data_IF_781452513335
#
_entry.id   IF_781452513335
#
_cell.length_a   1.000
_cell.length_b   1.000
_cell.length_c   1.000
_cell.angle_alpha   90.00
_cell.angle_beta   90.00
_cell.angle_gamma   90.00
#
_symmetry.space_group_name_H-M   'P 1'
#
loop_
_entity.id
_entity.type
_entity.pdbx_description
1 polymer ?
#
# COMPACT_ATOMS: atom_id res chain seq x y z
N UNK A 1 -21.66 -17.01 14.76
CA UNK A 1 -20.57 -16.43 15.83
C UNK A 1 -20.73 -14.82 16.51
N UNK A 2 -20.95 -14.02 15.72
CA UNK A 2 -21.24 -12.63 16.59
C UNK A 2 -22.30 -12.85 17.62
N UNK A 3 -22.91 -13.78 17.87
CA UNK A 3 -24.01 -13.98 18.57
C UNK A 3 -23.75 -14.14 20.37
N UNK A 4 -21.92 -14.55 20.72
CA UNK A 4 -21.74 -14.62 21.00
C UNK A 4 -20.32 -13.67 21.88
N UNK A 5 -20.94 -12.98 23.03
CA UNK A 5 -19.88 -11.82 23.42
C UNK A 5 -19.17 -11.80 24.01
N UNK A 6 -18.05 -12.57 22.84
CA UNK A 6 -16.57 -13.17 23.50
C UNK A 6 -16.03 -12.01 22.43
N UNK A 7 -15.28 -11.23 22.56
CA UNK A 7 -14.04 -10.29 21.72
C UNK A 7 -13.15 -11.23 21.25
N UNK A 8 -12.62 -12.43 22.19
CA UNK A 8 -11.39 -12.72 21.50
C UNK A 8 -11.78 -13.35 20.68
N UNK A 9 -13.13 -14.57 20.72
CA UNK A 9 -13.61 -15.32 19.90
C UNK A 9 -13.79 -14.74 18.39
N UNK A 10 -13.95 -13.33 18.19
CA UNK A 10 -14.58 -12.74 17.06
C UNK A 10 -13.22 -12.20 16.32
N UNK A 11 -12.24 -11.84 17.25
CA UNK A 11 -10.91 -11.77 16.62
C UNK A 11 -10.23 -12.96 15.96
N UNK A 12 -10.66 -14.00 16.93
CA UNK A 12 -9.99 -15.39 16.05
C UNK A 12 -10.50 -15.74 14.85
N UNK A 13 -12.40 -15.17 14.50
CA UNK A 13 -12.47 -15.94 13.34
C UNK A 13 -12.45 -15.34 12.22
N UNK A 14 -12.16 -13.86 12.82
CA UNK A 14 -12.02 -12.23 11.34
C UNK A 14 -10.37 -12.94 10.96
N UNK A 15 -9.35 -13.64 11.81
CA UNK A 15 -8.07 -13.94 11.13
C UNK A 15 -8.47 -15.58 10.80
N UNK A 16 -9.00 -16.31 11.03
CA UNK A 16 -9.34 -17.43 10.82
C UNK A 16 -9.81 -16.96 8.99
N UNK A 17 -11.05 -16.41 8.92
CA UNK A 17 -11.32 -15.86 7.60
C UNK A 17 -10.39 -15.46 6.62
N UNK A 18 -9.83 -14.55 7.19
CA UNK A 18 -8.19 -13.72 6.47
C UNK A 18 -7.59 -14.30 6.05
N UNK A 19 -6.70 -15.32 6.61
CA UNK A 19 -6.28 -16.17 6.47
C UNK A 19 -6.27 -16.98 5.86
N UNK A 20 -7.51 -17.85 6.04
CA UNK A 20 -8.43 -18.89 5.15
C UNK A 20 -8.03 -18.66 3.48
N UNK A 21 -8.66 -17.39 3.44
CA UNK A 21 -8.99 -16.90 2.10
C UNK A 21 -7.95 -16.75 1.68
N UNK A 22 -6.15 -15.94 2.20
CA UNK A 22 -5.07 -16.21 1.54
C UNK A 22 -4.48 -17.19 1.17
N UNK A 23 -4.66 -18.34 1.92
CA UNK A 23 -3.93 -19.53 2.11
C UNK A 23 -4.62 -20.45 0.95
N UNK A 24 -6.59 -20.04 0.68
CA UNK A 24 -6.77 -20.46 -0.04
C UNK A 24 -6.40 -19.87 -2.18
N UNK A 25 -6.12 -18.68 -1.71
CA UNK A 25 -6.10 -18.06 -3.26
C UNK A 25 -3.93 -18.21 -3.36
N UNK A 26 -3.55 -18.36 -2.51
CA UNK A 26 -1.96 -19.05 -2.58
C UNK A 26 -2.36 -20.21 -3.39
N UNK A 27 -2.76 -21.15 -2.54
CA UNK A 27 -2.97 -22.66 -3.11
C UNK A 27 -3.69 -22.31 -4.47
N UNK A 28 -4.44 -21.53 -4.90
CA UNK A 28 -5.02 -20.95 -6.28
C UNK A 28 -3.89 -20.56 -7.44
N UNK A 29 -2.41 -20.51 -7.07
CA UNK A 29 -1.47 -20.15 -7.52
C UNK A 29 -1.33 -18.03 -7.44
N UNK A 30 -2.02 -18.01 -6.69
CA UNK A 30 -2.28 -16.47 -6.57
C UNK A 30 -1.50 -16.28 -5.17
N UNK A 31 -1.46 -14.47 -4.83
CA UNK A 31 -0.87 -14.21 -3.80
C UNK A 31 -1.79 -14.01 -2.81
N UNK A 32 -0.91 -14.77 -1.26
CA UNK A 32 -1.41 -14.19 -0.55
C UNK A 32 -2.08 -12.89 0.10
N UNK A 33 -1.97 -11.89 -0.33
CA UNK A 33 -2.54 -10.48 -0.12
C UNK A 33 -3.73 -10.50 -0.84
N UNK A 34 -3.73 -10.88 -1.91
CA UNK A 34 -5.42 -10.65 -2.77
C UNK A 34 -6.39 -11.42 -1.71
N UNK A 35 -5.85 -12.43 -1.18
CA UNK A 35 -7.06 -13.54 -0.64
C UNK A 35 -7.14 -12.62 0.65
N UNK A 36 -5.99 -12.02 1.43
CA UNK A 36 -6.73 -11.29 2.59
C UNK A 36 -7.40 -10.22 1.95
N UNK A 37 -7.13 -9.08 0.75
CA UNK A 37 -7.69 -8.15 0.35
C UNK A 37 -9.33 -8.48 0.16
N UNK A 38 -9.41 -9.90 -0.55
CA UNK A 38 -11.02 -10.48 -0.52
C UNK A 38 -11.85 -10.71 0.42
N UNK A 39 -10.97 -11.58 1.55
CA UNK A 39 -12.03 -11.21 3.04
C UNK A 39 -12.12 -9.64 3.12
N UNK A 40 -11.11 -8.39 3.25
CA UNK A 40 -11.35 -7.49 3.65
C UNK A 40 -12.50 -6.73 2.94
N UNK A 41 -12.44 -7.05 1.83
CA UNK A 41 -13.90 -6.92 0.81
C UNK A 41 -15.06 -7.15 1.36
N UNK A 42 -15.24 -8.21 1.24
CA UNK A 42 -16.33 -9.15 1.71
C UNK A 42 -16.51 -8.75 3.39
N UNK A 43 -15.52 -8.53 4.33
CA UNK A 43 -16.16 -7.93 5.72
C UNK A 43 -16.67 -6.54 5.61
N UNK A 44 -16.11 -5.52 4.63
CA UNK A 44 -16.40 -4.08 4.30
C UNK A 44 -18.01 -4.10 4.43
N UNK A 45 -18.86 -5.08 3.64
CA UNK A 45 -19.87 -4.90 3.21
C UNK A 45 -20.83 -5.65 4.55
N UNK A 46 -20.87 -5.89 5.68
CA UNK A 46 -20.75 -5.97 6.53
C UNK A 46 -21.28 -5.11 8.19
N UNK A 47 -21.83 -5.05 8.45
CA UNK A 47 -22.81 -4.57 9.93
C UNK A 47 -21.27 -4.43 10.88
N UNK A 48 -20.57 -5.44 10.92
CA UNK A 48 -19.25 -5.60 11.71
C UNK A 48 -18.38 -4.53 11.46
N UNK A 49 -18.64 -3.92 10.14
CA UNK A 49 -17.21 -3.21 9.83
C UNK A 49 -16.36 -2.58 10.71
N UNK A 50 -16.68 -1.42 11.67
CA UNK A 50 -16.57 -1.10 12.51
C UNK A 50 -15.83 -1.56 13.33
N UNK A 51 -16.40 -2.76 13.82
CA UNK A 51 -15.91 -3.27 14.56
C UNK A 51 -14.48 -3.87 14.49
N UNK A 52 -14.69 -4.81 13.54
CA UNK A 52 -13.37 -5.44 12.70
C UNK A 52 -12.35 -4.14 12.23
N UNK A 53 -12.96 -3.43 11.89
CA UNK A 53 -11.60 -1.69 12.01
C UNK A 53 -10.99 -1.68 13.64
N UNK A 54 -11.73 -1.56 14.19
CA UNK A 54 -11.60 -1.32 15.87
C UNK A 54 -9.97 -2.49 16.13
N UNK A 55 -10.88 -3.73 15.76
CA UNK A 55 -10.12 -5.20 16.35
C UNK A 55 -9.06 -5.15 15.79
N UNK A 56 -8.87 -4.75 14.39
CA UNK A 56 -8.03 -5.49 13.35
C UNK A 56 -6.39 -3.42 13.74
N UNK A 57 -6.75 -3.00 13.90
CA UNK A 57 -5.91 -1.68 13.81
C UNK A 57 -4.93 -1.95 14.79
N UNK A 58 -4.52 -2.11 15.77
CA UNK A 58 -3.12 -2.93 16.63
C UNK A 58 -2.61 -4.00 15.87
N UNK A 59 -2.77 -4.72 15.60
CA UNK A 59 -1.92 -5.99 14.77
C UNK A 59 -1.52 -5.49 13.52
N UNK A 60 -2.60 -4.77 12.30
CA UNK A 60 -2.31 -3.37 11.56
C UNK A 60 -1.20 -2.33 11.70
N UNK A 61 -0.74 -2.02 12.81
CA UNK A 61 -0.18 -1.32 13.09
C UNK A 61 1.31 -1.45 13.06
N UNK A 62 1.14 -3.00 14.13
CA UNK A 62 2.37 -3.51 14.29
C UNK A 62 2.95 -4.43 13.16
N UNK A 63 1.84 -5.29 12.19
CA UNK A 63 2.45 -5.46 10.99
C UNK A 63 2.81 -4.40 9.87
N UNK A 64 2.18 -3.66 9.84
CA UNK A 64 2.42 -2.53 9.10
C UNK A 64 4.01 -2.01 9.47
N UNK A 65 4.37 -1.91 10.33
CA UNK A 65 5.82 -1.14 11.22
C UNK A 65 6.77 -2.65 10.64
N UNK A 66 6.30 -3.82 11.30
CA UNK A 66 7.60 -4.98 10.41
C UNK A 66 7.76 -5.29 9.00
N UNK A 67 6.53 -5.11 8.54
CA UNK A 67 7.04 -4.50 6.61
C UNK A 67 7.88 -4.06 6.72
N UNK A 68 7.75 -2.67 6.86
CA UNK A 68 8.65 -1.22 6.52
C UNK A 68 9.99 -1.52 7.12
N UNK A 69 9.93 -2.15 8.24
CA UNK A 69 11.28 -2.57 8.97
C UNK A 69 12.02 -3.53 7.64
N UNK A 70 11.45 -4.64 7.08
CA UNK A 70 11.81 -5.60 6.37
C UNK A 70 12.45 -5.16 4.82
N UNK A 71 11.24 -4.28 4.51
CA UNK A 71 12.12 -3.38 3.53
C UNK A 71 13.05 -2.24 3.60
N UNK A 72 13.52 -2.13 4.91
CA UNK A 72 14.24 -1.30 5.03
C UNK A 72 15.53 -2.35 5.29
N UNK A 73 15.63 -3.42 5.53
CA UNK A 73 16.64 -4.21 5.16
C UNK A 73 17.01 -4.74 4.14
N UNK A 74 16.07 -4.68 3.26
CA UNK A 74 16.57 -5.35 2.07
C UNK A 74 17.39 -4.05 1.43
N UNK A 75 16.92 -2.69 1.31
CA UNK A 75 17.23 -1.71 0.77
C UNK A 75 19.10 -1.39 0.79
N UNK A 76 19.98 -1.54 -0.15
CA UNK A 76 21.31 -1.17 -0.19
C UNK A 76 21.43 0.39 -0.45
N UNK A 77 21.37 1.07 0.88
CA UNK A 77 21.56 2.18 0.88
C UNK A 77 22.65 3.07 0.12
N UNK A 78 23.84 2.27 -0.16
CA UNK A 78 25.17 2.71 -0.86
C UNK A 78 24.79 2.68 -2.25
N UNK A 79 24.34 1.24 -3.15
CA UNK A 79 23.38 1.51 -4.47
C UNK A 79 22.38 2.78 -4.37
N UNK A 80 21.55 3.15 -3.42
CA UNK A 80 21.19 4.48 -3.58
C UNK A 80 21.56 5.55 -3.75
N UNK A 81 22.38 5.75 -3.14
CA UNK A 81 23.37 6.95 -3.29
C UNK A 81 24.55 6.89 -4.43
N UNK A 82 24.83 5.76 -4.85
CA UNK A 82 25.40 5.95 -6.31
C UNK A 82 24.82 6.08 -7.28
N UNK A 83 23.51 5.65 -7.54
CA UNK A 83 22.48 5.55 -8.32
C UNK A 83 21.67 6.72 -7.87
N UNK A 84 21.48 8.00 -7.17
CA UNK A 84 20.90 8.87 -6.87
C UNK A 84 19.66 9.79 -7.72
N UNK A 85 20.03 9.99 -8.63
CA UNK A 85 20.15 10.44 -9.82
C UNK A 85 18.43 9.28 -10.59
N UNK A 86 18.97 7.96 -10.60
CA UNK A 86 17.75 7.41 -10.94
C UNK A 86 17.18 7.26 -9.72
N UNK A 87 17.19 7.07 -8.50
CA UNK A 87 15.71 7.26 -7.76
C UNK A 87 15.32 8.29 -7.91
N UNK A 88 15.46 9.52 -7.69
CA UNK A 88 15.05 10.43 -8.15
C UNK A 88 14.13 10.86 -9.19
N UNK A 89 14.54 10.05 -10.19
CA UNK A 89 13.79 9.95 -11.56
C UNK A 89 12.56 9.17 -11.12
N UNK A 90 12.75 7.90 -10.80
CA UNK A 90 12.07 6.62 -10.39
C UNK A 90 11.26 7.29 -9.35
N UNK A 91 11.19 8.44 -8.61
CA UNK A 91 10.50 8.71 -7.39
C UNK A 91 9.58 10.25 -8.22
N UNK A 92 10.10 11.15 -8.76
CA UNK A 92 9.71 12.63 -9.55
C UNK A 92 8.27 12.16 -10.79
N UNK A 93 9.01 11.14 -11.81
CA UNK A 93 8.33 11.08 -12.90
C UNK A 93 7.09 10.26 -12.45
N UNK A 94 7.06 8.70 -12.39
CA UNK A 94 5.97 8.78 -11.64
C UNK A 94 4.87 9.19 -10.77
N UNK A 95 5.47 9.43 -9.36
CA UNK A 95 4.17 10.64 -8.77
C UNK A 95 4.04 11.42 -9.80
N UNK A 96 4.69 12.81 -10.03
CA UNK A 96 4.13 14.05 -11.38
C UNK A 96 3.07 13.26 -12.52
N UNK A 97 3.64 12.24 -13.23
CA UNK A 97 2.99 11.51 -14.03
C UNK A 97 1.05 11.29 -13.06
N UNK A 98 1.09 10.52 -11.97
CA UNK A 98 0.09 9.93 -11.33
C UNK A 98 -0.35 10.85 -11.04
N UNK A 99 -0.19 11.76 -9.83
CA UNK A 99 -0.60 13.27 -9.40
C UNK A 99 -1.42 13.60 -10.75
N UNK A 100 -0.16 14.23 -11.69
CA UNK A 100 -1.38 14.97 -12.97
C UNK A 100 -2.69 13.89 -13.53
N UNK A 101 -2.63 12.96 -13.61
CA UNK A 101 -3.43 11.85 -14.25
C UNK A 101 -5.15 11.73 -13.27
N UNK A 102 -4.56 11.45 -12.02
CA UNK A 102 -5.79 11.49 -11.14
C UNK A 102 -6.14 12.70 -11.11
N UNK A 103 -5.70 14.18 -11.02
CA UNK A 103 -6.22 15.34 -10.88
C UNK A 103 -6.91 15.66 -12.13
N UNK A 104 -6.77 15.35 -13.36
CA UNK A 104 -7.13 15.16 -14.44
C UNK A 104 -8.55 14.59 -14.53
N UNK A 105 -8.42 13.74 -14.02
CA UNK A 105 -9.69 12.61 -13.78
C UNK A 105 -10.62 13.21 -13.22
N UNK A 106 -10.29 14.00 -11.75
CA UNK A 106 -11.00 14.29 -10.77
C UNK A 106 -11.88 15.63 -11.66
N UNK A 107 -11.09 16.09 -12.12
CA UNK A 107 -11.44 17.43 -12.85
C UNK A 107 -12.61 17.14 -14.12
N UNK A 108 -12.29 16.39 -14.80
CA UNK A 108 -12.87 15.41 -15.34
C UNK A 108 -14.53 14.83 -15.12
N UNK A 109 -14.88 14.45 -13.76
CA UNK A 109 -15.71 14.12 -13.20
C UNK A 109 -16.29 15.24 -12.18
N UNK A 110 -15.70 16.75 -12.35
CA UNK A 110 -16.71 17.54 -11.67
C UNK A 110 -16.25 18.35 -10.62
N UNK A 111 -14.67 17.71 -9.94
CA UNK A 111 -14.71 18.04 -8.80
C UNK A 111 -13.71 19.55 -9.25
N UNK A 112 -13.74 20.51 -7.65
CA UNK A 112 -13.13 21.95 -8.09
C UNK A 112 -11.51 21.89 -8.38
N UNK A 113 -11.34 22.58 -8.83
CA UNK A 113 -9.53 22.11 -9.44
C UNK A 113 -8.49 21.91 -7.84
N UNK A 114 -9.42 22.75 -6.41
CA UNK A 114 -8.82 22.28 -5.35
C UNK A 114 -8.66 20.83 -5.20
N UNK A 115 -10.00 20.45 -5.05
CA UNK A 115 -10.48 19.45 -5.19
C UNK A 115 -9.87 18.30 -5.71
N UNK A 116 -9.70 18.54 -6.67
CA UNK A 116 -8.92 17.94 -8.05
C UNK A 116 -6.81 17.87 -7.72
N UNK A 117 -6.79 18.66 -7.14
CA UNK A 117 -4.93 18.78 -7.02
C UNK A 117 -5.07 17.90 -5.90
N UNK A 118 -5.45 18.10 -4.95
CA UNK A 118 -5.26 17.35 -3.64
C UNK A 118 -5.62 16.36 -3.70
N UNK A 119 -6.33 15.40 -4.25
CA UNK A 119 -6.34 14.10 -4.68
C UNK A 119 -5.66 13.56 -5.35
N UNK A 120 -5.01 14.50 -6.96
CA UNK A 120 -4.19 13.70 -6.98
C UNK A 120 -3.03 13.63 -6.56
N UNK A 121 -2.46 14.51 -5.57
CA UNK A 121 -1.06 14.64 -4.49
C UNK A 121 -1.42 13.73 -3.81
N UNK A 122 -2.61 13.31 -2.87
CA UNK A 122 -2.97 12.14 -2.14
C UNK A 122 -2.46 10.58 -2.69
N UNK A 123 -2.88 10.43 -3.77
CA UNK A 123 -2.73 9.41 -4.57
C UNK A 123 -1.23 9.21 -5.50
N UNK A 124 -0.63 10.17 -5.52
CA UNK A 124 0.76 9.51 -5.94
C UNK A 124 1.58 8.78 -5.65
N UNK A 125 1.15 8.57 -3.86
CA UNK A 125 2.42 8.13 -3.85
C UNK A 125 2.48 6.58 -4.52
N UNK A 126 3.52 5.69 -4.00
CA UNK A 126 3.59 4.40 -4.39
C UNK A 126 2.97 3.82 -3.27
N UNK A 127 1.92 2.90 -3.06
CA UNK A 127 1.33 1.95 -2.10
C UNK A 127 2.07 0.72 -1.70
N UNK A 128 1.54 0.53 -0.39
CA UNK A 128 2.41 -0.75 -0.22
C UNK A 128 2.32 -2.39 -0.80
N UNK A 129 1.13 -2.21 -2.20
CA UNK A 129 0.79 -3.10 -3.20
C UNK A 129 2.53 -3.35 -3.85
N UNK A 130 2.45 -1.97 -3.76
CA UNK A 130 3.81 -1.97 -5.15
C UNK A 130 5.35 -2.62 -4.58
N UNK A 131 5.15 -3.14 -3.11
CA UNK A 131 6.74 -3.51 -3.08
C UNK A 131 6.16 -5.28 -2.80
N UNK A 132 4.80 -5.61 -3.22
CA UNK A 132 4.56 -6.88 -3.27
C UNK A 132 4.72 -7.24 -5.08
N UNK A 133 3.98 -6.57 -5.35
CA UNK A 133 4.28 -6.76 -6.96
C UNK A 133 5.76 -6.44 -7.43
N UNK A 134 6.67 -5.78 -6.56
CA UNK A 134 8.26 -5.45 -7.29
C UNK A 134 8.64 -6.89 -6.92
N UNK A 135 8.28 -7.41 -5.93
CA UNK A 135 8.38 -8.89 -5.51
C UNK A 135 8.30 -9.79 -6.16
N UNK A 136 7.27 -9.95 -6.51
CA UNK A 136 6.71 -11.02 -8.17
C UNK A 136 7.33 -10.56 -9.43
N UNK A 137 7.38 -9.54 -9.60
CA UNK A 137 8.67 -9.28 -10.87
C UNK A 137 10.14 -9.54 -10.62
N UNK A 138 10.64 -9.04 -9.74
CA UNK A 138 11.24 -10.18 -9.57
C UNK A 138 11.90 -11.36 -9.25
N UNK A 139 10.62 -12.15 -8.84
CA UNK A 139 10.68 -13.52 -8.49
C UNK A 139 10.34 -14.52 -10.08
N UNK A 140 10.06 -13.57 -11.04
CA UNK A 140 9.50 -13.71 -11.99
C UNK A 140 10.80 -13.31 -13.59
N UNK A 141 11.59 -12.80 -12.94
CA UNK A 141 12.61 -11.90 -13.56
C UNK A 141 12.30 -10.71 -14.58
N UNK A 142 11.41 -10.62 -14.81
CA UNK A 142 10.86 -9.13 -14.90
C UNK A 142 11.49 -7.87 -15.10
N UNK A 143 12.33 -8.03 -13.78
CA UNK A 143 12.93 -6.38 -13.48
C UNK A 143 14.34 -6.69 -13.47
N UNK A 144 15.34 -6.22 -14.20
CA UNK A 144 16.83 -6.11 -14.09
C UNK A 144 17.01 -6.16 -12.39
N UNK A 145 18.10 -7.19 -11.90
CA UNK A 145 18.36 -6.38 -10.90
C UNK A 145 19.27 -5.40 -10.01
N UNK A 146 19.80 -4.48 -11.16
CA UNK A 146 19.98 -3.37 -10.87
C UNK A 146 19.06 -2.03 -10.61
N UNK A 147 17.89 -2.31 -11.46
CA UNK A 147 17.00 -1.86 -10.82
C UNK A 147 16.03 -1.96 -9.39
N UNK A 148 15.99 -2.94 -8.88
CA UNK A 148 15.50 -3.44 -7.78
C UNK A 148 15.90 -1.95 -6.66
N UNK A 149 17.12 -1.82 -6.12
CA UNK A 149 17.23 -0.68 -5.32
C UNK A 149 17.05 0.22 -5.84
N UNK A 150 16.94 1.05 -6.73
CA UNK A 150 16.61 2.41 -7.09
C UNK A 150 15.29 2.36 -6.88
N UNK A 151 14.32 1.28 -7.19
CA UNK A 151 12.81 1.00 -7.00
C UNK A 151 12.15 1.12 -6.06
N UNK A 152 12.77 0.13 -5.34
CA UNK A 152 12.20 0.32 -4.02
C UNK A 152 12.61 0.99 -3.36
N UNK A 153 13.96 2.19 -3.18
CA UNK A 153 14.40 3.62 -2.57
C UNK A 153 13.11 4.75 -2.87
N UNK A 154 12.43 4.73 -4.31
CA UNK A 154 11.89 5.63 -5.06
C UNK A 154 10.36 5.58 -3.69
N UNK A 155 10.45 4.28 -4.15
CA UNK A 155 9.15 3.84 -3.53
C UNK A 155 8.55 4.59 -1.98
N UNK A 156 9.54 4.04 -1.03
CA UNK A 156 9.73 4.20 0.37
C UNK A 156 9.88 5.91 0.12
N UNK A 157 10.68 6.51 -0.04
CA UNK A 157 10.69 7.79 -0.31
C UNK A 157 9.48 8.47 -0.70
N UNK A 158 8.93 8.09 -1.23
CA UNK A 158 7.47 8.64 -1.77
C UNK A 158 6.21 8.22 -0.99
N UNK A 159 6.75 7.26 0.08
CA UNK A 159 5.81 7.25 1.13
C UNK A 159 5.74 7.67 2.06
N UNK A 160 7.36 8.02 2.33
CA UNK A 160 7.74 9.37 3.72
C UNK A 160 7.12 10.59 2.91
N UNK A 161 7.59 10.76 1.94
CA UNK A 161 6.89 12.18 1.35
C UNK A 161 5.52 12.57 1.62
N UNK A 162 5.31 11.57 1.94
CA UNK A 162 3.16 11.85 1.97
C UNK A 162 2.77 12.73 3.01
N UNK A 163 3.04 12.27 4.47
CA UNK A 163 2.70 13.18 5.14
C UNK A 163 2.73 14.27 5.19
N UNK A 164 4.09 15.17 4.44
CA UNK A 164 4.18 16.12 4.67
C UNK A 164 3.49 16.81 3.31
N UNK A 165 3.75 16.24 2.49
CA UNK A 165 2.53 16.78 1.40
C UNK A 165 1.41 16.86 1.45
N UNK A 166 0.58 16.41 2.45
CA UNK A 166 -0.95 16.29 2.69
C UNK A 166 -1.17 17.07 3.86
N UNK A 167 -0.07 17.56 4.87
CA UNK A 167 -0.24 18.96 5.63
C UNK A 167 0.33 20.12 4.87
N UNK A 168 1.01 19.65 3.92
CA UNK A 168 1.49 21.84 3.10
C UNK A 168 0.21 21.69 1.80
N UNK A 169 -0.86 20.38 1.87
CA UNK A 169 -1.68 20.80 0.87
C UNK A 169 -2.88 21.14 1.14
N UNK A 170 -3.20 21.44 2.46
CA UNK A 170 -4.23 22.17 3.44
C UNK A 170 -4.06 22.97 3.17
N UNK A 171 -2.99 24.09 2.73
CA UNK A 171 -2.97 25.30 2.74
C UNK A 171 -3.47 26.14 1.28
N UNK A 172 -3.07 24.76 0.29
CA UNK A 172 -3.56 24.84 -0.95
C UNK A 172 -5.44 25.32 -0.97
#
# INVERSE_FOLDING_TARGET
VARRKSEELFVLNLLFITLGLAWLTELAGLSLALGAFIAGMLISETEFKHQVETDIRPFHDVLLGLFFISIGMLLDWRLVLDNWHLVLLLLLVPTLFKAALVAALAKVLGASAGVALRTGLYLAQAGEFGFVLLTLAKANSLVPPALMNPIMASMVLSMLATPFIIMYSNRI
#
